data_IF_925860232030
#
_entry.id   IF_925860232030
#
_cell.length_a   1.000
_cell.length_b   1.000
_cell.length_c   1.000
_cell.angle_alpha   90.00
_cell.angle_beta   90.00
_cell.angle_gamma   90.00
#
_symmetry.space_group_name_H-M   'P 1'
#
loop_
_entity.id
_entity.type
_entity.pdbx_description
1 polymer ?
#
# COMPACT_ATOMS: atom_id res chain seq x y z
N UNK A 1 13.36 18.42 -20.74
CA UNK A 1 12.96 19.07 -19.43
C UNK A 1 12.36 17.98 -17.85
N UNK A 2 13.46 17.93 -17.37
CA UNK A 2 13.19 16.82 -16.12
C UNK A 2 12.53 17.61 -15.04
N UNK A 3 11.06 17.67 -14.49
CA UNK A 3 10.66 18.25 -13.33
C UNK A 3 11.21 17.96 -12.29
N UNK A 4 11.98 18.62 -11.49
CA UNK A 4 12.17 18.12 -10.03
C UNK A 4 10.93 17.58 -9.33
N UNK A 5 10.58 16.45 -9.08
CA UNK A 5 9.39 16.11 -8.30
C UNK A 5 9.78 16.58 -7.23
N UNK A 6 9.35 17.66 -6.50
CA UNK A 6 8.85 17.64 -4.99
C UNK A 6 8.21 16.50 -4.57
N UNK A 7 8.88 15.61 -3.91
CA UNK A 7 8.49 14.34 -3.34
C UNK A 7 7.40 14.63 -2.39
N UNK A 8 5.98 15.47 -2.53
CA UNK A 8 5.66 16.22 -1.32
C UNK A 8 4.29 14.71 -0.71
N UNK A 9 4.82 14.40 0.32
CA UNK A 9 4.92 12.84 0.81
C UNK A 9 3.01 13.43 0.35
N UNK A 10 2.15 11.81 -0.02
CA UNK A 10 0.79 11.82 -0.90
C UNK A 10 -0.03 12.72 0.33
N UNK A 11 -0.94 12.74 -0.43
CA UNK A 11 -2.08 13.18 0.76
C UNK A 11 -2.93 12.07 0.88
N UNK A 12 -2.84 11.16 1.94
CA UNK A 12 -3.58 10.16 2.56
C UNK A 12 -4.99 10.62 3.12
N UNK A 13 -5.92 9.90 1.90
CA UNK A 13 -7.34 10.31 2.39
C UNK A 13 -7.86 9.09 3.01
N UNK A 14 -8.50 8.83 3.84
CA UNK A 14 -9.29 7.64 4.50
C UNK A 14 -10.73 7.50 4.58
N UNK A 15 -11.11 6.35 3.64
CA UNK A 15 -12.80 6.55 3.73
C UNK A 15 -13.51 6.02 4.61
N UNK A 16 -12.76 4.73 5.17
CA UNK A 16 -13.47 3.81 6.08
C UNK A 16 -13.51 3.99 7.66
N UNK A 17 -12.94 5.33 7.91
CA UNK A 17 -12.93 5.68 9.97
C UNK A 17 -11.49 4.50 10.15
N UNK A 18 -10.31 4.15 9.47
CA UNK A 18 -9.37 3.59 9.85
C UNK A 18 -8.89 3.80 11.25
N UNK A 19 -7.86 3.13 12.12
CA UNK A 19 -7.00 4.23 13.44
C UNK A 19 -5.65 4.76 12.83
N UNK A 20 -6.32 5.42 13.99
CA UNK A 20 -4.90 6.75 13.47
C UNK A 20 -3.64 6.40 13.36
N UNK A 21 -3.13 4.88 13.57
CA UNK A 21 -2.27 4.36 14.04
C UNK A 21 -1.84 3.42 12.32
N UNK A 22 -3.37 2.73 11.75
CA UNK A 22 -2.93 2.27 10.37
C UNK A 22 -2.64 3.41 9.47
N UNK A 23 -3.13 4.44 9.53
CA UNK A 23 -3.08 5.88 8.79
C UNK A 23 -1.70 6.43 8.53
N UNK A 24 -1.34 6.78 9.81
CA UNK A 24 0.31 7.25 10.03
C UNK A 24 1.60 5.58 9.49
N UNK A 25 1.44 4.76 9.71
CA UNK A 25 2.08 3.45 9.16
C UNK A 25 2.13 3.94 7.49
N UNK A 26 0.84 3.53 7.21
CA UNK A 26 0.66 3.86 5.44
C UNK A 26 1.48 5.22 4.90
N UNK A 27 0.75 5.93 5.95
CA UNK A 27 1.50 7.25 5.24
C UNK A 27 3.00 7.27 5.53
N UNK A 28 3.87 6.67 6.52
CA UNK A 28 5.54 5.92 6.41
C UNK A 28 5.69 5.50 5.06
N UNK A 29 5.02 4.51 4.93
CA UNK A 29 5.25 3.52 3.89
C UNK A 29 5.33 4.50 2.45
N UNK A 30 4.46 5.09 2.59
CA UNK A 30 4.24 6.05 0.72
C UNK A 30 5.29 6.93 0.65
N UNK A 31 5.93 7.20 1.95
CA UNK A 31 7.17 8.65 2.56
C UNK A 31 8.67 7.85 1.69
N UNK A 32 8.40 6.94 2.44
CA UNK A 32 9.75 6.01 2.13
C UNK A 32 9.75 4.81 0.93
N UNK A 33 8.77 5.08 0.12
CA UNK A 33 8.64 4.41 -1.16
C UNK A 33 8.89 3.07 -1.08
N UNK A 34 8.01 2.25 -0.31
CA UNK A 34 7.46 0.99 0.42
C UNK A 34 7.22 0.44 -0.88
N UNK A 35 7.49 -0.67 -1.50
CA UNK A 35 6.81 -1.68 -2.13
C UNK A 35 5.72 -1.54 -2.48
N UNK A 36 4.70 -1.55 -3.93
CA UNK A 36 3.45 -1.90 -3.67
C UNK A 36 2.91 -2.43 -4.67
N UNK A 37 2.19 -3.64 -4.49
CA UNK A 37 1.72 -4.59 -6.12
C UNK A 37 0.61 -3.71 -6.77
N UNK A 38 0.93 -3.68 -7.75
CA UNK A 38 -0.15 -3.20 -8.68
C UNK A 38 -1.29 -4.31 -8.61
N UNK A 39 -2.54 -3.95 -8.76
CA UNK A 39 -3.77 -5.41 -8.96
C UNK A 39 -3.71 -5.34 -10.59
N UNK A 40 -3.37 -6.40 -11.08
CA UNK A 40 -3.66 -6.77 -12.54
C UNK A 40 -5.12 -6.54 -12.92
N UNK A 41 -6.16 -6.39 -12.32
CA UNK A 41 -7.44 -6.24 -12.81
C UNK A 41 -7.86 -4.83 -12.65
N UNK A 42 -7.48 -4.01 -11.93
CA UNK A 42 -7.97 -2.66 -11.66
C UNK A 42 -6.50 -1.37 -12.03
N UNK A 43 -6.71 -0.85 -12.94
CA UNK A 43 -6.02 0.03 -12.86
C UNK A 43 -5.94 1.33 -11.57
N UNK A 44 -4.21 1.25 -11.44
CA UNK A 44 -4.62 2.58 -10.79
C UNK A 44 -4.74 2.06 -8.59
N UNK A 45 -4.87 0.49 -8.77
CA UNK A 45 -5.28 0.15 -7.32
C UNK A 45 -4.04 -1.05 -7.29
N UNK A 46 -3.46 -0.52 -5.54
CA UNK A 46 -2.15 -1.23 -5.65
C UNK A 46 -2.35 -2.00 -4.13
N UNK A 47 -1.62 -2.82 -3.92
CA UNK A 47 -1.21 -2.99 -2.29
C UNK A 47 0.19 -2.76 -2.39
N UNK A 48 0.19 -1.98 -1.04
CA UNK A 48 1.53 -1.63 0.25
C UNK A 48 1.36 -2.82 1.57
N UNK A 49 2.57 -3.25 1.56
CA UNK A 49 2.61 -4.50 2.47
C UNK A 49 3.65 -3.69 3.04
N UNK A 50 2.75 -3.44 4.83
CA UNK A 50 3.16 -2.67 5.70
C UNK A 50 3.79 -4.12 6.76
N UNK A 51 4.61 -3.91 8.00
CA UNK A 51 4.57 -5.26 8.92
C UNK A 51 3.99 -6.04 9.48
N UNK A 52 2.65 -5.55 10.22
CA UNK A 52 1.93 -6.41 10.44
C UNK A 52 0.20 -6.25 9.80
N UNK A 53 -0.06 -4.81 8.77
CA UNK A 53 -1.02 -5.05 7.72
C UNK A 53 -0.38 -4.86 6.49
N UNK A 54 -1.53 -5.66 5.63
CA UNK A 54 -1.66 -5.05 4.07
C UNK A 54 -2.42 -3.83 3.53
N UNK A 55 -2.22 -2.51 3.15
CA UNK A 55 -2.84 -1.89 2.86
C UNK A 55 -3.71 -1.58 1.30
N UNK A 56 -4.62 -1.69 1.11
CA UNK A 56 -5.00 -1.61 -0.24
C UNK A 56 -5.58 -0.17 -0.66
N UNK A 57 -5.22 0.30 -1.30
CA UNK A 57 -4.85 1.80 -1.80
C UNK A 57 -5.37 2.12 -3.49
N UNK A 58 -5.96 3.14 -3.51
CA UNK A 58 -6.27 3.65 -4.54
C UNK A 58 -5.15 5.05 -5.23
N UNK A 59 -4.46 5.05 -6.19
CA UNK A 59 -3.44 6.44 -5.98
C UNK A 59 -4.15 6.82 -7.24
N UNK A 60 -4.05 8.55 -7.69
CA UNK A 60 -4.76 9.12 -8.17
C UNK A 60 -3.87 9.33 -9.26
N UNK A 61 -4.10 9.29 -10.70
CA UNK A 61 -2.90 9.09 -11.77
C UNK A 61 -1.84 10.72 -11.53
N UNK A 62 -2.72 12.10 -10.74
CA UNK A 62 -1.90 12.97 -10.24
C UNK A 62 -0.55 12.46 -9.87
N UNK A 63 -0.33 11.33 -8.69
CA UNK A 63 0.26 10.74 -8.05
C UNK A 63 0.38 11.85 -6.33
N UNK A 64 -0.65 12.65 -6.86
CA UNK A 64 -0.44 13.72 -5.55
C UNK A 64 -1.37 13.15 -3.91
N UNK A 65 -2.68 11.83 -4.20
CA UNK A 65 -3.63 11.33 -3.35
C UNK A 65 -3.95 10.50 -3.76
N UNK A 66 -3.88 9.55 -2.64
CA UNK A 66 -3.95 8.29 -2.20
C UNK A 66 -5.30 8.11 -1.71
N UNK A 67 -5.75 6.80 -1.76
CA UNK A 67 -7.20 6.96 -1.12
C UNK A 67 -6.59 5.20 -0.40
N UNK A 68 -6.82 5.25 1.00
CA UNK A 68 -7.06 3.79 1.74
C UNK A 68 -8.11 3.45 1.42
N UNK A 69 -8.63 2.25 0.89
CA UNK A 69 -9.80 1.28 0.96
C UNK A 69 -9.58 0.49 2.07
N UNK A 70 -8.90 -0.46 2.26
CA UNK A 70 -8.96 -1.40 2.99
C UNK A 70 -7.75 -1.92 3.93
N UNK A 71 -7.54 -2.39 4.70
CA UNK A 71 -6.59 -2.98 5.54
C UNK A 71 -6.81 -4.58 6.16
N UNK A 72 -6.37 -5.35 6.18
CA UNK A 72 -5.78 -6.65 6.16
C UNK A 72 -4.48 -7.43 7.37
N UNK A 73 -4.71 -7.75 8.17
CA UNK A 73 -3.74 -8.07 8.92
C UNK A 73 -2.68 -9.30 8.29
N UNK A 74 -1.55 -9.05 8.20
CA UNK A 74 -0.87 -10.22 7.59
C UNK A 74 -0.17 -11.50 8.44
N UNK A 75 -0.65 -12.49 8.10
CA UNK A 75 -0.31 -13.54 9.22
C UNK A 75 1.15 -14.02 8.45
N UNK A 76 2.41 -13.86 8.99
CA UNK A 76 3.69 -14.29 8.44
C UNK A 76 3.74 -15.76 8.27
N UNK A 77 3.53 -16.45 8.80
CA UNK A 77 3.28 -17.71 8.78
C UNK A 77 2.23 -18.05 7.88
N UNK A 78 1.36 -18.15 7.23
CA UNK A 78 0.67 -18.90 6.09
C UNK A 78 1.76 -18.04 4.64
N UNK A 79 2.26 -16.90 4.98
CA UNK A 79 3.25 -16.28 4.26
C UNK A 79 4.34 -17.50 3.85
N UNK A 80 5.10 -17.69 4.85
CA UNK A 80 6.12 -19.24 4.77
C UNK A 80 5.62 -20.32 3.91
N UNK A 81 4.19 -21.10 4.47
CA UNK A 81 3.28 -22.19 4.43
C UNK A 81 3.78 -22.43 2.69
N UNK A 82 3.21 -20.79 2.06
CA UNK A 82 3.05 -20.84 0.49
C UNK A 82 4.34 -21.33 0.11
N UNK A 83 5.58 -20.70 0.18
CA UNK A 83 6.91 -21.38 -0.82
C UNK A 83 6.91 -22.90 -0.37
N UNK A 84 6.26 -23.81 0.27
CA UNK A 84 6.63 -24.54 1.25
C UNK A 84 6.26 -25.89 0.58
N UNK A 85 5.31 -25.80 -0.65
CA UNK A 85 4.45 -26.53 -1.63
C UNK A 85 5.42 -26.98 -2.81
N UNK A 86 6.22 -27.82 -2.88
CA UNK A 86 7.18 -28.81 -4.27
C UNK A 86 5.70 -28.74 -5.14
N UNK A 87 5.56 -28.28 -5.83
CA UNK A 87 4.54 -29.02 -7.17
C UNK A 87 4.62 -30.22 -7.46
N UNK A 88 4.15 -31.30 -6.78
CA UNK A 88 4.35 -33.10 -6.81
C UNK A 88 3.83 -33.35 -8.10
#
# INVERSE_FOLDING_TARGET
>A
MTMPITKQAPLLEDLRNHSQEQVAELRQLLTIGAPSRPDPRRPGFYEVEGCSHTYYVFKYPSGVKVLLLAVWERDPIAEMVACSCPAA
#
